data_IF_149412897996
#
_entry.id   IF_149412897996
#
_cell.length_a   1.000
_cell.length_b   1.000
_cell.length_c   1.000
_cell.angle_alpha   90.00
_cell.angle_beta   90.00
_cell.angle_gamma   90.00
#
_symmetry.space_group_name_H-M   'P 1'
#
loop_
_entity.id
_entity.type
_entity.pdbx_description
1 polymer ?
#
# COMPACT_ATOMS: atom_id res chain seq x y z
N UNK A 1 -6.22 14.85 6.75
CA UNK A 1 -6.86 13.68 6.88
C UNK A 1 -8.34 13.87 8.07
N UNK A 2 -9.52 13.54 7.52
CA UNK A 2 -10.56 13.03 8.07
C UNK A 2 -10.76 11.87 8.75
N UNK A 3 -10.47 11.45 10.23
CA UNK A 3 -10.38 10.14 10.39
C UNK A 3 -11.99 9.19 10.29
N UNK A 4 -12.22 8.76 9.19
CA UNK A 4 -13.44 8.10 9.00
C UNK A 4 -13.53 6.71 9.99
N UNK A 5 -14.83 6.87 10.43
CA UNK A 5 -15.14 5.23 11.11
C UNK A 5 -15.31 4.54 10.67
N UNK A 6 -14.82 3.10 10.66
CA UNK A 6 -15.53 2.10 9.83
C UNK A 6 -16.69 1.59 10.31
N UNK A 7 -17.34 1.38 9.55
CA UNK A 7 -18.71 0.37 9.20
C UNK A 7 -18.76 -0.30 10.25
N UNK A 8 -20.02 -0.85 11.07
CA UNK A 8 -20.15 -1.76 12.37
C UNK A 8 -19.81 -3.35 11.74
N UNK A 9 -19.64 -3.65 10.73
CA UNK A 9 -19.18 -5.11 10.03
C UNK A 9 -17.98 -4.74 9.27
N UNK A 10 -17.41 -3.96 9.43
CA UNK A 10 -15.98 -3.72 8.89
C UNK A 10 -14.64 -4.26 9.29
N UNK A 11 -14.52 -4.87 8.97
CA UNK A 11 -12.73 -5.97 9.49
C UNK A 11 -11.72 -4.35 9.95
N UNK A 12 -11.08 -4.28 10.61
CA UNK A 12 -9.94 -3.36 10.50
C UNK A 12 -8.55 -4.70 10.81
N UNK A 13 -7.44 -4.02 9.78
CA UNK A 13 -6.55 -4.54 9.76
C UNK A 13 -5.52 -3.25 10.73
N UNK A 14 -4.58 -3.95 12.00
CA UNK A 14 -3.69 -3.65 12.42
C UNK A 14 -2.24 -3.96 11.59
N UNK A 15 -1.98 -2.80 11.26
CA UNK A 15 -0.09 -2.88 10.57
C UNK A 15 0.77 -2.63 10.93
N UNK A 16 1.63 -3.30 10.58
CA UNK A 16 3.21 -2.13 11.13
C UNK A 16 3.83 -2.19 9.73
N UNK A 17 4.19 -0.85 9.94
CA UNK A 17 4.81 -0.14 8.54
C UNK A 17 6.27 0.06 8.85
N UNK A 18 7.74 -0.04 8.72
CA UNK A 18 8.51 -0.65 9.03
C UNK A 18 9.32 0.69 8.04
N UNK A 19 10.10 1.50 8.36
CA UNK A 19 11.24 2.29 7.26
C UNK A 19 12.07 1.60 7.33
N UNK A 20 12.96 1.18 5.97
CA UNK A 20 14.38 0.73 5.71
C UNK A 20 14.71 1.74 4.32
N UNK A 21 15.97 1.45 4.57
CA UNK A 21 16.89 2.06 3.34
C UNK A 21 17.72 0.44 3.09
N UNK A 22 18.15 0.94 1.20
CA UNK A 22 18.95 0.27 0.84
C UNK A 22 20.43 0.13 1.51
N UNK A 23 21.29 1.21 2.05
CA UNK A 23 22.05 1.00 2.59
C UNK A 23 22.24 0.84 4.34
N UNK A 24 20.83 0.51 4.57
CA UNK A 24 20.10 0.14 5.82
C UNK A 24 20.72 1.34 7.05
N UNK A 25 20.69 2.45 6.89
CA UNK A 25 20.94 3.60 7.58
C UNK A 25 19.98 3.72 8.64
N UNK A 26 18.75 3.50 8.39
CA UNK A 26 17.44 2.78 9.45
C UNK A 26 16.77 1.27 9.39
N UNK A 27 17.43 0.75 10.38
CA UNK A 27 17.55 -0.24 10.72
C UNK A 27 16.09 -0.88 11.40
N UNK A 28 14.82 -0.32 10.83
CA UNK A 28 13.62 -1.03 11.22
C UNK A 28 13.01 -0.15 12.11
N UNK A 29 13.88 1.08 12.25
CA UNK A 29 13.51 2.16 13.08
C UNK A 29 13.49 4.12 12.23
N UNK A 30 12.36 4.47 12.23
CA UNK A 30 11.33 4.61 12.79
C UNK A 30 10.16 3.32 12.45
N UNK A 31 9.49 3.28 12.87
CA UNK A 31 7.79 2.22 12.51
C UNK A 31 6.90 2.75 12.93
N UNK A 32 6.01 2.69 12.10
CA UNK A 32 4.49 3.07 12.58
C UNK A 32 3.39 1.37 12.80
N UNK A 33 2.41 1.86 13.62
CA UNK A 33 1.45 0.87 13.55
C UNK A 33 0.42 1.83 13.14
N UNK A 34 -0.71 1.35 11.93
CA UNK A 34 -1.82 2.04 11.14
C UNK A 34 -2.80 1.00 11.27
N UNK A 35 -3.97 1.52 11.52
CA UNK A 35 -5.13 0.87 11.75
C UNK A 35 -5.95 1.02 10.31
N UNK A 36 -6.33 0.05 9.76
CA UNK A 36 -6.91 0.25 8.10
C UNK A 36 -8.23 -0.39 7.99
N UNK A 37 -9.28 -0.18 7.52
CA UNK A 37 -10.86 -1.35 6.78
C UNK A 37 -9.58 -1.66 6.14
N UNK A 38 -10.42 -3.10 5.87
CA UNK A 38 -9.60 -4.66 5.19
C UNK A 38 -10.30 -3.94 3.68
N UNK A 39 -11.45 -3.21 3.59
CA UNK A 39 -11.86 -2.71 2.31
C UNK A 39 -11.64 -1.36 1.33
N UNK A 40 -9.93 -1.06 1.83
CA UNK A 40 -9.18 0.27 1.84
C UNK A 40 -8.48 -0.42 0.54
N UNK A 41 -8.27 0.53 -0.63
CA UNK A 41 -6.95 0.33 -2.04
C UNK A 41 -5.80 0.23 -1.54
N UNK A 42 -4.82 -0.16 -1.85
CA UNK A 42 -3.40 -0.35 -2.09
C UNK A 42 -3.18 1.25 -2.26
N UNK A 43 -3.62 2.29 -3.23
CA UNK A 43 -3.25 3.26 -3.24
C UNK A 43 -3.21 4.00 -1.82
N UNK A 44 -4.91 4.09 -1.11
CA UNK A 44 -4.93 4.68 0.01
C UNK A 44 -3.77 4.24 0.98
N UNK A 45 -3.62 2.68 1.63
CA UNK A 45 -2.65 2.07 2.04
C UNK A 45 -1.73 2.62 1.65
N UNK A 46 -1.07 3.21 0.71
CA UNK A 46 0.72 3.95 0.64
C UNK A 46 0.30 5.50 0.89
N UNK A 47 -0.80 6.29 0.60
CA UNK A 47 -1.03 7.71 1.44
C UNK A 47 -0.58 7.60 2.44
N UNK A 48 -1.63 6.52 3.46
CA UNK A 48 -1.28 6.45 4.44
C UNK A 48 -0.20 6.31 5.46
N UNK A 49 0.25 5.34 5.16
CA UNK A 49 1.34 4.48 5.19
C UNK A 49 2.52 6.30 5.18
N UNK A 50 3.12 6.89 3.85
CA UNK A 50 3.84 7.91 3.62
C UNK A 50 3.26 9.40 4.36
N UNK A 51 1.83 9.31 4.90
CA UNK A 51 1.62 10.53 6.02
C UNK A 51 2.17 9.85 7.06
N UNK A 52 1.96 8.56 7.92
CA UNK A 52 2.39 8.61 9.18
C UNK A 52 3.82 8.64 9.10
N UNK A 53 4.62 8.93 8.24
CA UNK A 53 5.75 8.94 8.47
C UNK A 53 6.62 10.68 8.16
N UNK A 54 5.50 11.34 7.62
CA UNK A 54 5.57 12.83 7.20
C UNK A 54 6.28 13.14 6.30
N UNK A 55 6.27 12.23 4.91
CA UNK A 55 6.92 12.36 3.88
C UNK A 55 5.20 12.86 2.67
N UNK A 56 6.05 13.21 2.10
CA UNK A 56 5.03 14.36 0.86
C UNK A 56 5.24 12.87 -0.39
N UNK A 57 3.50 12.86 -0.72
CA UNK A 57 3.16 11.82 -1.25
C UNK A 57 2.57 12.27 -2.76
N UNK A 58 4.56 12.40 -2.95
CA UNK A 58 4.98 13.19 -4.80
C UNK A 58 5.26 12.01 -5.63
N UNK A 59 5.70 10.92 -5.16
CA UNK A 59 6.78 10.31 -5.81
C UNK A 59 5.75 8.51 -6.20
N UNK A 60 6.00 7.85 -7.11
CA UNK A 60 5.70 6.52 -7.39
C UNK A 60 6.09 5.81 -6.73
N UNK A 61 4.72 4.80 -6.64
CA UNK A 61 5.12 3.61 -5.23
C UNK A 61 4.87 2.17 -6.05
N UNK A 62 5.30 1.04 -5.05
CA UNK A 62 4.53 -0.16 -5.53
C UNK A 62 5.02 -1.06 -4.19
N UNK A 63 3.70 -2.29 -4.36
CA UNK A 63 3.84 -3.22 -3.26
C UNK A 63 4.73 -4.59 -3.85
N UNK A 64 5.61 -5.24 -3.38
CA UNK A 64 6.29 -6.62 -3.23
C UNK A 64 6.02 -7.32 -2.87
N UNK A 65 5.86 -8.65 -2.99
CA UNK A 65 6.19 -9.98 -2.42
C UNK A 65 7.59 -9.87 -1.73
N UNK A 66 8.57 -9.40 -2.45
CA UNK A 66 9.56 -9.68 -2.55
C UNK A 66 10.61 -8.22 -2.39
N UNK A 67 10.25 -7.57 -0.93
CA UNK A 67 11.38 -6.04 -0.85
C UNK A 67 12.39 -6.19 -0.51
N UNK A 68 13.34 -7.43 -0.99
CA UNK A 68 14.67 -7.06 -0.67
C UNK A 68 15.22 -7.74 -2.33
N UNK A 69 14.32 -8.22 -3.04
CA UNK A 69 14.65 -8.05 -4.57
C UNK A 69 13.70 -7.88 -5.31
N UNK A 70 12.86 -6.64 -5.44
CA UNK A 70 11.60 -6.53 -5.97
C UNK A 70 11.10 -6.96 -7.36
N UNK A 71 12.26 -6.69 -8.35
CA UNK A 71 12.36 -7.24 -9.43
C UNK A 71 12.04 -8.26 -9.70
N UNK A 72 12.15 -9.30 -8.43
CA UNK A 72 11.77 -10.91 -8.38
C UNK A 72 10.92 -11.28 -8.05
N UNK A 73 9.81 -9.97 -7.29
CA UNK A 73 8.57 -10.68 -6.49
C UNK A 73 7.38 -11.83 -7.86
N UNK A 74 7.29 -12.57 -7.14
CA UNK A 74 6.06 -13.62 -7.71
C UNK A 74 4.80 -12.69 -7.72
N UNK A 75 4.21 -11.70 -6.75
CA UNK A 75 2.99 -10.45 -6.67
C UNK A 75 3.87 -9.59 -6.67
N UNK A 76 3.44 -8.36 -7.29
CA UNK A 76 3.30 -7.00 -7.11
C UNK A 76 2.25 -6.32 -7.61
N UNK A 77 2.16 -4.79 -7.30
CA UNK A 77 1.55 -4.18 -7.53
C UNK A 77 1.75 -2.73 -8.06
N UNK A 78 1.62 -2.04 -9.16
CA UNK A 78 2.47 -0.23 -9.38
C UNK A 78 1.82 0.80 -9.69
N UNK A 79 1.87 2.05 -9.33
CA UNK A 79 1.28 3.17 -9.35
C UNK A 79 1.77 3.26 -11.07
N UNK A 80 2.97 3.16 -11.43
CA UNK A 80 2.85 3.07 -13.02
C UNK A 80 2.37 2.47 -13.68
N UNK A 81 1.55 1.36 -13.92
CA UNK A 81 0.74 0.34 -14.49
C UNK A 81 -0.48 1.46 -14.22
N UNK A 82 -0.91 2.06 -13.53
CA UNK A 82 -2.18 3.22 -13.67
C UNK A 82 -1.28 4.19 -13.93
N UNK A 83 -0.77 5.16 -14.11
CA UNK A 83 -0.37 6.27 -15.03
C UNK A 83 0.50 5.80 -16.19
N UNK A 84 0.36 4.73 -17.02
CA UNK A 84 0.96 4.52 -18.04
C UNK A 84 2.74 4.66 -18.39
N UNK A 85 3.42 4.94 -17.60
CA UNK A 85 4.93 5.19 -17.38
C UNK A 85 5.68 3.41 -17.50
N UNK A 86 4.63 2.62 -17.95
CA UNK A 86 5.29 1.05 -17.72
C UNK A 86 5.34 0.14 -16.82
N UNK A 87 5.10 -0.94 -17.08
CA UNK A 87 4.90 -2.01 -16.00
C UNK A 87 5.57 -2.95 -16.04
N UNK A 88 5.77 -3.80 -14.97
CA UNK A 88 6.05 -5.11 -14.47
C UNK A 88 4.93 -5.76 -13.66
N UNK A 89 4.27 -5.15 -13.00
CA UNK A 89 2.70 -5.66 -12.07
C UNK A 89 1.98 -4.48 -12.49
N UNK A 90 0.93 -5.35 -11.96
CA UNK A 90 -0.87 -4.36 -12.37
C UNK A 90 -0.68 -3.30 -11.28
N UNK A 91 -1.99 -2.60 -11.53
CA UNK A 91 -1.80 -1.29 -11.18
C UNK A 91 -2.47 -1.51 -9.74
N UNK A 92 -2.26 -0.58 -8.83
CA UNK A 92 -2.86 -0.45 -7.71
C UNK A 92 -4.11 0.07 -7.31
N UNK A 93 -4.61 0.69 -8.24
CA UNK A 93 -6.02 1.59 -8.13
C UNK A 93 -6.41 2.13 -7.05
N UNK A 94 -6.52 3.25 -7.82
CA UNK A 94 -7.52 3.95 -6.13
C UNK A 94 -8.97 3.51 -5.87
N UNK A 95 -9.55 3.03 -6.57
CA UNK A 95 -10.91 2.44 -5.90
C UNK A 95 -10.60 0.73 -5.83
N UNK A 96 -10.86 0.12 -4.44
CA UNK A 96 -10.72 -1.26 -4.93
C UNK A 96 -11.41 -1.81 -5.31
N UNK A 97 -11.11 -2.90 -6.09
CA UNK A 97 -11.83 -3.68 -6.69
C UNK A 97 -12.67 -4.43 -6.10
N UNK A 98 -13.80 -3.97 -6.00
CA UNK A 98 -15.33 -4.61 -6.40
C UNK A 98 -15.31 -6.05 -6.47
N UNK A 99 -15.30 -6.59 -5.49
CA UNK A 99 -15.38 -8.58 -5.56
C UNK A 99 -16.29 -8.57 -6.97
N UNK A 100 -16.05 -9.15 -7.85
CA UNK A 100 -16.41 -9.25 -8.93
C UNK A 100 -18.24 -10.10 -8.54
N UNK A 101 -18.95 -9.78 -7.93
CA UNK A 101 -20.01 -10.81 -7.70
C UNK A 101 -19.85 -11.86 -8.90
N UNK A 102 -19.82 -13.26 -7.89
CA UNK A 102 -20.01 -14.34 -9.28
C UNK A 102 -21.34 -14.65 -9.16
N UNK A 103 -21.89 -13.94 -10.13
CA UNK A 103 -23.48 -14.44 -10.42
C UNK A 103 -23.14 -15.73 -11.49
N UNK A 104 -23.37 -16.63 -10.48
CA UNK A 104 -23.76 -17.93 -11.39
C UNK A 104 -24.76 -18.02 -11.78
#
# INVERSE_FOLDING_TARGET
MTRKPAKDDEKILILKATASDWEGRVRGMPYRVIAIPEKMSLYDLAEIIIESFGFDFDHAFGFYSNIKRWPRSDEGYELFADIGEGEQFPGVLKEPRLAKSLTM
#
